data_IF_388881167102
#
_entry.id   IF_388881167102
#
_cell.length_a   1.000
_cell.length_b   1.000
_cell.length_c   1.000
_cell.angle_alpha   90.00
_cell.angle_beta   90.00
_cell.angle_gamma   90.00
#
_symmetry.space_group_name_H-M   'P 1'
#
loop_
_entity.id
_entity.type
_entity.pdbx_description
1 polymer ?
#
# COMPACT_ATOMS: atom_id res chain seq x y z
N UNK A 1 -8.97 -6.26 10.56
CA UNK A 1 -8.63 -6.40 9.26
C UNK A 1 -8.94 -7.26 7.90
N UNK A 2 -9.97 -7.98 8.21
CA UNK A 2 -10.80 -8.81 6.92
C UNK A 2 -11.23 -8.14 6.13
N UNK A 3 -11.85 -7.02 5.92
CA UNK A 3 -12.36 -6.08 5.39
C UNK A 3 -11.48 -5.49 4.67
N UNK A 4 -10.76 -4.73 5.25
CA UNK A 4 -9.64 -4.00 4.64
C UNK A 4 -8.78 -5.00 3.00
N UNK A 5 -8.51 -5.98 3.47
CA UNK A 5 -7.83 -7.05 2.35
C UNK A 5 -8.93 -7.28 1.47
N UNK A 6 -10.09 -7.48 2.10
CA UNK A 6 -11.27 -7.53 1.41
C UNK A 6 -11.83 -6.31 0.11
N UNK A 7 -11.63 -5.17 0.84
CA UNK A 7 -11.77 -3.88 -0.56
C UNK A 7 -10.52 -3.79 -1.00
N UNK A 8 -9.35 -4.33 -0.97
CA UNK A 8 -8.13 -3.87 -1.04
C UNK A 8 -7.78 -5.12 -2.64
N UNK A 9 -9.01 -6.03 -2.51
CA UNK A 9 -8.89 -6.75 -3.93
C UNK A 9 -10.05 -6.60 -4.52
N UNK A 10 -10.88 -6.00 -3.43
CA UNK A 10 -12.14 -5.54 -4.93
C UNK A 10 -12.40 -4.39 -5.32
N UNK A 11 -10.79 -3.99 -5.06
CA UNK A 11 -10.56 -2.44 -6.16
C UNK A 11 -10.20 -2.73 -8.07
N UNK A 12 -9.94 -3.98 -7.67
CA UNK A 12 -10.14 -4.50 -9.08
C UNK A 12 -10.88 -4.80 -9.81
N UNK A 13 -11.93 -5.38 -9.29
CA UNK A 13 -13.13 -5.54 -9.71
C UNK A 13 -14.08 -4.03 -10.26
N UNK A 14 -14.19 -3.68 -11.03
CA UNK A 14 -14.67 -2.25 -11.88
C UNK A 14 -16.38 -1.98 -11.14
N UNK A 15 -17.07 -3.26 -10.60
CA UNK A 15 -18.23 -3.47 -10.70
C UNK A 15 -18.31 -2.83 -8.77
N UNK A 16 -17.13 -3.09 -7.78
CA UNK A 16 -16.92 -2.82 -6.53
C UNK A 16 -16.63 -1.37 -6.36
N UNK A 17 -17.64 -0.26 -6.66
CA UNK A 17 -17.15 0.69 -5.92
C UNK A 17 -17.26 1.54 -5.04
N UNK A 18 -16.25 2.31 -3.86
CA UNK A 18 -16.41 2.50 -2.39
C UNK A 18 -17.37 4.06 -3.16
N UNK A 19 -18.09 4.46 -1.92
CA UNK A 19 -18.71 5.67 -1.66
C UNK A 19 -17.39 6.49 -1.23
N UNK A 20 -17.31 8.19 -1.35
CA UNK A 20 -16.89 8.77 -0.55
C UNK A 20 -16.52 8.83 0.73
N UNK A 21 -17.14 8.21 1.91
CA UNK A 21 -16.95 7.75 2.89
C UNK A 21 -16.00 6.99 3.18
N UNK A 22 -16.40 5.57 2.40
CA UNK A 22 -15.73 4.60 2.79
C UNK A 22 -14.18 4.52 2.03
N UNK A 23 -14.32 5.36 1.36
CA UNK A 23 -12.86 5.79 0.23
C UNK A 23 -11.96 6.67 1.16
N UNK A 24 -12.05 7.64 2.04
CA UNK A 24 -11.47 8.06 2.57
C UNK A 24 -11.22 7.09 3.88
N UNK A 25 -11.76 6.39 4.51
CA UNK A 25 -11.63 5.49 5.49
C UNK A 25 -10.45 4.24 4.55
N UNK A 26 -10.50 3.97 3.77
CA UNK A 26 -9.33 3.14 3.23
C UNK A 26 -8.01 3.92 2.41
N UNK A 27 -8.52 4.88 2.05
CA UNK A 27 -6.53 5.52 1.95
C UNK A 27 -6.42 5.93 3.59
N UNK A 28 -7.25 6.00 5.11
CA UNK A 28 -6.54 6.30 6.26
C UNK A 28 -6.18 4.98 6.47
N UNK A 29 -6.22 3.52 5.89
CA UNK A 29 -6.15 2.49 6.77
C UNK A 29 -4.88 2.12 5.60
N UNK A 30 -4.65 2.18 4.58
CA UNK A 30 -3.77 2.42 3.81
C UNK A 30 -2.35 3.00 4.21
N UNK A 31 -2.10 4.37 4.14
CA UNK A 31 -1.56 5.51 4.87
C UNK A 31 -1.13 4.07 6.55
N UNK A 32 -1.77 3.82 7.56
CA UNK A 32 -1.90 2.72 8.34
C UNK A 32 -0.65 1.65 8.17
N UNK A 33 -1.68 1.12 7.44
CA UNK A 33 -0.60 -0.21 6.94
C UNK A 33 0.57 0.47 5.95
N UNK A 34 1.39 1.58 5.67
CA UNK A 34 2.20 1.90 5.32
C UNK A 34 3.21 2.10 6.23
N UNK A 35 2.78 2.25 7.42
CA UNK A 35 3.44 3.09 8.58
C UNK A 35 3.90 1.61 8.94
N UNK A 36 2.87 0.43 9.01
CA UNK A 36 2.94 -0.90 9.67
C UNK A 36 4.16 -1.50 9.03
N UNK A 37 3.78 -1.08 8.00
CA UNK A 37 5.01 -1.90 6.83
C UNK A 37 6.52 -1.73 7.09
N UNK A 38 6.80 -0.50 6.88
CA UNK A 38 7.94 0.14 6.83
C UNK A 38 8.64 -0.01 8.64
N UNK A 39 7.91 0.04 9.68
CA UNK A 39 8.20 -0.14 11.11
C UNK A 39 8.18 -1.69 10.79
N UNK A 40 7.62 -2.67 10.23
CA UNK A 40 7.98 -3.98 10.38
C UNK A 40 9.67 -3.97 9.88
N UNK A 41 9.52 -3.42 8.20
CA UNK A 41 10.95 -3.57 7.67
C UNK A 41 11.89 -3.50 8.64
N UNK A 42 12.16 -2.28 9.21
CA UNK A 42 12.81 -1.77 10.47
C UNK A 42 13.15 -2.66 11.23
N UNK A 43 12.18 -3.51 12.18
CA UNK A 43 12.67 -4.26 12.87
C UNK A 43 13.19 -5.43 12.20
N UNK A 44 12.52 -5.96 11.01
CA UNK A 44 13.40 -7.19 10.69
C UNK A 44 14.74 -7.10 10.12
N UNK A 45 15.03 -5.93 9.62
CA UNK A 45 16.30 -5.09 8.94
C UNK A 45 17.20 -4.96 10.07
N UNK A 46 16.83 -4.76 11.56
CA UNK A 46 17.56 -4.54 12.90
C UNK A 46 17.94 -5.96 13.65
N UNK A 47 16.82 -7.00 13.23
CA UNK A 47 17.17 -8.58 13.48
C UNK A 47 18.21 -9.18 12.44
N UNK A 48 18.15 -8.79 11.12
CA UNK A 48 19.51 -9.21 10.30
C UNK A 48 20.90 -8.27 10.86
N UNK A 49 20.67 -7.32 10.99
CA UNK A 49 21.89 -6.94 11.63
C UNK A 49 22.74 -7.13 12.59
N UNK A 50 22.62 -8.59 13.75
CA UNK A 50 22.79 -8.74 14.69
C UNK A 50 22.96 -10.54 14.30
N UNK A 51 23.24 -10.74 12.81
CA UNK A 51 23.30 -12.10 12.14
C UNK A 51 24.47 -11.93 10.92
N UNK A 52 25.49 -13.26 11.08
CA UNK A 52 26.64 -13.03 10.02
C UNK A 52 26.46 -12.33 8.86
N UNK A 53 24.97 -12.71 8.37
CA UNK A 53 24.58 -11.73 7.09
C UNK A 53 24.99 -10.56 6.86
N UNK A 54 25.53 -9.31 7.74
CA UNK A 54 25.32 -8.46 7.53
C UNK A 54 27.13 -8.28 7.14
N UNK A 55 27.92 -9.21 7.30
CA UNK A 55 29.00 -9.24 6.92
C UNK A 55 29.41 -9.46 5.10
N UNK A 56 28.39 -9.96 4.87
CA UNK A 56 28.20 -9.89 3.27
C UNK A 56 27.66 -8.61 2.50
N UNK A 57 26.96 -7.81 3.68
CA UNK A 57 26.33 -7.01 2.74
C UNK A 57 26.85 -5.11 2.66
N UNK A 58 27.01 -4.69 1.81
CA UNK A 58 27.84 -3.36 1.82
C UNK A 58 26.42 -2.54 1.64
N UNK A 59 26.62 -1.60 2.01
CA UNK A 59 26.02 0.09 1.97
C UNK A 59 25.17 -0.02 0.91
N UNK A 60 25.85 -0.30 -0.09
CA UNK A 60 24.71 -0.08 -1.44
C UNK A 60 23.90 -0.87 -1.74
N UNK A 61 24.36 -2.55 -1.24
CA UNK A 61 23.39 -3.15 -1.35
C UNK A 61 22.30 -3.03 -0.25
N UNK A 62 22.67 -2.76 0.70
CA UNK A 62 21.24 -2.17 1.95
C UNK A 62 20.74 -1.01 1.48
N UNK A 63 20.93 -0.26 0.78
CA UNK A 63 20.43 0.89 0.28
C UNK A 63 19.69 0.88 -0.71
N UNK A 64 19.91 -0.21 -1.98
CA UNK A 64 18.97 -0.41 -3.07
C UNK A 64 17.71 -1.29 -2.76
N UNK A 65 18.25 -2.07 -1.63
CA UNK A 65 17.14 -3.34 -0.75
C UNK A 65 16.21 -2.87 -0.40
N UNK A 66 16.72 -1.69 0.15
CA UNK A 66 16.06 -0.91 1.10
C UNK A 66 14.93 0.08 0.52
N UNK A 67 15.48 1.00 -1.12
CA UNK A 67 14.43 1.46 -1.69
C UNK A 67 13.59 0.44 -2.50
N UNK A 68 14.54 -0.55 -2.88
CA UNK A 68 13.29 -1.58 -3.76
C UNK A 68 11.89 -2.45 -2.63
N UNK A 69 12.54 -2.17 -1.71
CA UNK A 69 11.32 -2.76 -0.71
C UNK A 69 10.39 -1.46 -0.30
N UNK A 70 11.22 -0.43 0.15
CA UNK A 70 9.71 0.90 -0.22
C UNK A 70 8.92 1.43 -1.23
N UNK A 71 9.23 0.78 -2.18
CA UNK A 71 8.75 0.74 -3.55
C UNK A 71 7.85 0.26 -3.88
N UNK A 72 7.65 -1.31 -3.58
CA UNK A 72 7.24 -2.07 -3.54
C UNK A 72 5.94 -2.11 -2.56
N UNK A 73 6.47 -1.65 -1.38
CA UNK A 73 4.96 -1.29 -0.12
C UNK A 73 4.09 -0.13 -0.78
N UNK A 74 4.90 1.20 -1.27
CA UNK A 74 4.28 1.88 -2.05
C UNK A 74 3.27 1.37 -2.93
N UNK A 75 3.80 0.73 -3.96
CA UNK A 75 2.62 -0.10 -4.98
C UNK A 75 1.80 -0.92 -4.60
N UNK A 76 2.62 -1.46 -3.45
CA UNK A 76 0.99 -2.85 -3.59
C UNK A 76 -0.04 -1.65 -2.61
N UNK A 77 0.21 -0.54 -1.50
CA UNK A 77 -0.39 -0.23 -0.92
C UNK A 77 -1.35 1.36 -1.74
N UNK A 78 -1.13 2.14 -2.91
CA UNK A 78 -1.44 2.95 -3.78
C UNK A 78 -2.31 2.41 -4.63
N UNK A 79 -1.87 1.55 -5.49
CA UNK A 79 -2.45 1.03 -6.50
C UNK A 79 -4.03 0.59 -6.35
N UNK A 80 -4.58 -0.32 -5.23
CA UNK A 80 -5.63 -0.40 -5.20
C UNK A 80 -6.55 1.18 -4.74
N UNK A 81 -5.91 2.38 -3.97
CA UNK A 81 -6.37 3.23 -3.54
C UNK A 81 -6.63 4.21 -5.01
N UNK A 82 -5.96 4.15 -5.86
CA UNK A 82 -5.88 5.01 -7.25
C UNK A 82 -6.84 4.39 -8.11
N UNK A 83 -7.20 3.26 -8.11
CA UNK A 83 -8.18 2.31 -8.72
C UNK A 83 -9.50 2.99 -8.44
N UNK A 84 -9.37 2.87 -6.72
CA UNK A 84 -10.79 3.19 -6.28
C UNK A 84 -11.10 4.62 -6.55
N UNK A 85 -10.26 5.88 -6.49
CA UNK A 85 -10.59 7.09 -6.08
C UNK A 85 -10.78 6.87 -7.97
N UNK A 86 -10.52 6.65 -9.06
CA UNK A 86 -10.63 6.71 -10.26
C UNK A 86 -12.19 6.45 -10.37
N UNK A 87 -12.51 5.05 -10.02
CA UNK A 87 -13.79 4.41 -10.29
C UNK A 87 -14.98 5.84 -9.57
N UNK A 88 -14.83 6.09 -8.50
CA UNK A 88 -15.49 6.72 -7.60
C UNK A 88 -15.64 8.52 -8.87
N UNK A 89 -14.50 9.28 -9.14
CA UNK A 89 -14.49 9.95 -9.74
C UNK A 89 -15.40 9.40 -11.28
N UNK A 90 -15.23 8.75 -12.35
CA UNK A 90 -15.98 8.49 -13.01
C UNK A 90 -17.30 7.89 -12.72
N UNK A 91 -17.83 7.57 -11.55
CA UNK A 91 -19.44 7.46 -11.04
C UNK A 91 -19.70 8.74 -10.68
N UNK A 92 -19.03 9.86 -10.34
CA UNK A 92 -19.03 11.24 -10.03
C UNK A 92 -20.05 11.96 -11.35
N UNK A 93 -19.02 12.37 -12.34
CA UNK A 93 -19.18 12.61 -13.62
C UNK A 93 -19.84 11.91 -14.57
N UNK A 94 -20.65 10.54 -14.12
CA UNK A 94 -21.94 9.88 -15.19
C UNK A 94 -23.06 10.15 -14.27
N UNK A 95 -23.00 10.48 -12.83
CA UNK A 95 -24.12 10.52 -12.65
C UNK A 95 -24.51 12.07 -12.44
N UNK A 96 -23.62 13.16 -12.66
CA UNK A 96 -23.64 14.55 -12.74
C UNK A 96 -24.10 14.95 -14.36
N UNK A 97 -23.81 13.81 -15.27
CA UNK A 97 -24.45 14.14 -16.66
C UNK A 97 -25.92 13.75 -17.37
N UNK A 98 -26.68 13.07 -15.77
CA UNK A 98 -27.98 12.96 -16.59
C UNK A 98 -28.80 13.46 -15.09
#
# INVERSE_FOLDING_TARGET
MLNYFRTMKDAFYWQKKLGLKPLMVFILKSVLAYIFLVGLYLVVFRILMYTPFIDYMTVDIIYEITINMLIAFRIILSVPVILHVIKTTVRGITAATH
#
